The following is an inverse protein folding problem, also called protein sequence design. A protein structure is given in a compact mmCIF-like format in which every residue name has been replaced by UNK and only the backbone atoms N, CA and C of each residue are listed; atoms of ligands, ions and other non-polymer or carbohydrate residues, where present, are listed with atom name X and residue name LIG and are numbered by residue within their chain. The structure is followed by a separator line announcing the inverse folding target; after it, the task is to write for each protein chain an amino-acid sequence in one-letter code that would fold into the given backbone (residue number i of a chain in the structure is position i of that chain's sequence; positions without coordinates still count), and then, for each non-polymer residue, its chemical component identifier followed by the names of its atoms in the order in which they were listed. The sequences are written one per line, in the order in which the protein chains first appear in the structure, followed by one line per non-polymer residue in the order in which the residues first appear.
data_IF_857676915412
#
_entry.id   IF_857676915412
#
_cell.length_a   1.000
_cell.length_b   1.000
_cell.length_c   1.000
_cell.angle_alpha   90.00
_cell.angle_beta   90.00
_cell.angle_gamma   90.00
#
_symmetry.space_group_name_H-M   'P 1'
#
loop_
_entity.id
_entity.type
_entity.pdbx_description
1 polymer ?
#
# COMPACT_ATOMS: atom_id res chain seq x y z
N UNK A 1 -1.84 -2.52 15.66
CA UNK A 1 -1.82 -2.50 14.32
C UNK A 1 -2.02 -3.64 13.63
N UNK A 2 -2.33 -3.17 12.29
CA UNK A 2 -3.13 -4.24 11.14
C UNK A 2 -2.33 -4.31 10.56
N UNK A 3 -1.99 -6.06 10.56
CA UNK A 3 -1.27 -7.30 10.20
C UNK A 3 -0.84 -6.83 8.21
N UNK A 4 0.00 -7.50 8.01
CA UNK A 4 0.46 -7.57 6.22
C UNK A 4 -0.97 -8.30 5.53
N UNK A 5 -1.40 -8.87 6.31
CA UNK A 5 -2.22 -9.79 5.26
C UNK A 5 -4.11 -8.75 5.64
N UNK A 6 -3.89 -7.85 6.54
CA UNK A 6 -5.33 -6.95 6.85
C UNK A 6 -5.11 -5.70 5.85
N UNK A 7 -3.74 -5.02 5.29
CA UNK A 7 -3.07 -3.98 4.53
C UNK A 7 -3.39 -4.60 3.44
N UNK A 8 -3.03 -5.80 2.87
CA UNK A 8 -3.26 -6.64 1.71
C UNK A 8 -4.24 -6.53 0.98
N UNK A 9 -5.53 -7.06 1.97
CA UNK A 9 -6.52 -6.81 1.44
C UNK A 9 -7.57 -5.39 1.11
N UNK A 10 -6.88 -4.85 2.03
CA UNK A 10 -7.41 -3.07 1.86
C UNK A 10 -6.95 -2.72 0.31
N UNK A 11 -5.68 -2.70 0.26
CA UNK A 11 -4.90 -2.59 -1.11
C UNK A 11 -5.37 -3.36 -2.17
N UNK A 12 -5.55 -4.43 -2.08
CA UNK A 12 -6.81 -5.15 -3.22
C UNK A 12 -8.07 -5.15 -3.31
N UNK A 13 -8.61 -4.23 -3.01
CA UNK A 13 -10.14 -3.87 -2.19
C UNK A 13 -9.57 -2.29 -3.35
N UNK A 14 -8.74 -1.89 -3.78
CA UNK A 14 -8.65 -0.57 -3.94
C UNK A 14 -8.48 0.48 -2.89
N UNK A 15 -8.19 0.46 -1.71
CA UNK A 15 -8.43 1.03 -0.77
C UNK A 15 -6.98 1.28 -0.85
N UNK A 16 -6.85 3.16 -0.12
CA UNK A 16 -5.22 3.66 0.36
C UNK A 16 -5.08 3.13 1.47
N UNK A 17 -4.07 3.09 2.01
CA UNK A 17 -3.52 2.74 3.25
C UNK A 17 -2.53 3.61 3.52
N UNK A 18 -2.92 4.79 4.45
CA UNK A 18 -2.09 5.64 5.66
C UNK A 18 -0.97 4.94 6.65
N UNK A 19 -0.01 4.83 6.60
CA UNK A 19 1.18 4.20 7.76
C UNK A 19 1.74 5.21 7.88
N UNK A 20 2.46 5.26 9.11
CA UNK A 20 3.69 5.12 9.10
C UNK A 20 4.63 5.07 8.48
N UNK A 21 5.86 5.96 8.41
CA UNK A 21 7.09 5.75 7.47
C UNK A 21 7.73 4.41 7.83
N UNK A 22 8.11 4.10 9.67
CA UNK A 22 8.34 2.76 9.78
C UNK A 22 7.76 1.77 9.59
N UNK A 23 6.69 1.62 9.12
CA UNK A 23 5.44 0.40 9.10
C UNK A 23 5.35 0.39 7.66
N UNK A 24 5.85 1.51 6.60
CA UNK A 24 5.56 1.00 5.13
C UNK A 24 6.56 -0.02 4.86
N UNK A 25 8.25 0.45 6.05
CA UNK A 25 9.26 -0.18 5.44
C UNK A 25 8.93 -1.82 6.07
N UNK A 26 8.99 -1.90 7.14
CA UNK A 26 8.09 -3.39 7.82
C UNK A 26 7.39 -4.06 6.67
N UNK A 27 6.24 -2.92 6.61
CA UNK A 27 5.31 -3.94 5.37
C UNK A 27 5.93 -4.36 4.14
N UNK A 28 6.71 -3.61 3.33
CA UNK A 28 7.31 -4.05 1.97
C UNK A 28 8.52 -5.04 1.81
N UNK A 29 8.80 -4.79 2.98
CA UNK A 29 10.18 -6.29 3.66
C UNK A 29 9.59 -7.55 3.76
N UNK A 30 8.16 -7.34 4.25
CA UNK A 30 7.82 -8.41 4.55
C UNK A 30 6.87 -9.20 3.01
N UNK A 31 6.17 -8.01 2.24
CA UNK A 31 5.91 -8.31 1.25
C UNK A 31 6.92 -9.31 0.02
N UNK A 32 8.20 -8.64 0.25
CA UNK A 32 9.30 -9.18 -0.75
C UNK A 32 9.78 -10.27 -0.13
N UNK A 33 9.57 -11.08 1.26
CA UNK A 33 9.36 -12.42 1.95
C UNK A 33 8.31 -13.44 1.20
N UNK A 34 7.62 -12.75 1.40
CA UNK A 34 6.51 -13.54 1.08
C UNK A 34 5.29 -12.65 -0.22
N UNK A 35 5.66 -13.01 -0.55
CA UNK A 35 5.10 -11.79 -2.30
C UNK A 35 3.98 -13.40 -2.40
N UNK A 36 2.35 -12.77 -2.87
CA UNK A 36 1.27 -13.38 -2.67
C UNK A 36 0.91 -12.63 -4.36
N UNK A 37 1.03 -13.02 -5.52
CA UNK A 37 0.62 -13.05 -6.74
C UNK A 37 0.87 -12.19 -7.93
N UNK A 38 0.41 -11.11 -8.35
CA UNK A 38 0.79 -9.94 -9.31
C UNK A 38 0.67 -9.12 -8.01
N UNK A 39 1.03 -8.67 -7.15
CA UNK A 39 1.09 -7.33 -5.89
C UNK A 39 2.30 -6.18 -6.76
N UNK A 40 1.60 -5.34 -6.53
CA UNK A 40 2.12 -4.05 -6.94
C UNK A 40 1.52 -2.76 -6.37
N UNK A 41 2.74 -1.92 -5.53
CA UNK A 41 2.23 -1.24 -4.56
C UNK A 41 2.87 0.53 -4.79
N UNK A 42 2.34 1.14 -4.98
CA UNK A 42 2.98 2.00 -4.83
C UNK A 42 3.23 3.01 -3.29
N UNK A 43 3.57 3.93 -3.07
CA UNK A 43 3.97 4.74 -1.85
C UNK A 43 4.50 6.00 -2.08
N UNK A 44 3.76 6.72 -1.39
CA UNK A 44 3.34 8.65 -1.57
C UNK A 44 3.68 9.35 -0.33
N UNK A 45 4.37 10.43 -0.51
CA UNK A 45 4.27 10.99 0.80
C UNK A 45 2.93 11.50 1.43
N UNK A 46 2.30 11.52 2.26
CA UNK A 46 1.17 11.91 2.72
C UNK A 46 1.30 13.35 3.93
N UNK A 47 1.85 13.19 4.84
CA UNK A 47 1.98 14.04 6.03
C UNK A 47 3.14 13.61 6.73
N UNK A 48 3.84 14.69 7.60
CA UNK A 48 5.39 14.67 8.43
C UNK A 48 5.19 12.81 9.01
N UNK A 49 5.80 12.30 8.74
CA UNK A 49 6.04 10.89 9.01
C UNK A 49 5.64 9.70 8.93
N UNK A 50 4.52 9.94 7.45
CA UNK A 50 3.15 8.97 7.09
C UNK A 50 3.18 9.19 5.83
N UNK A 51 3.07 7.72 5.13
CA UNK A 51 2.98 7.13 3.46
C UNK A 51 1.84 6.62 3.53
N UNK A 52 1.17 7.15 2.18
CA UNK A 52 0.64 6.72 1.44
C UNK A 52 0.78 5.11 0.98
N UNK A 53 -0.26 4.26 0.88
CA UNK A 53 0.44 2.83 0.35
C UNK A 53 -1.33 2.68 -0.66
N UNK A 54 -0.47 1.74 -1.46
CA UNK A 54 -2.17 1.66 -2.74
C UNK A 54 -1.47 0.76 -3.92
N UNK A 55 -2.56 0.21 -4.32
CA UNK A 55 -2.28 -0.98 -5.75
C UNK A 55 -2.23 0.06 -6.50
N UNK A 56 -1.71 0.70 -7.58
CA UNK A 56 -2.32 1.58 -8.41
C UNK A 56 -3.14 0.99 -9.83
N UNK A 57 -2.95 -0.74 -10.16
CA UNK A 57 -4.21 -1.44 -11.04
C UNK A 57 -5.39 -1.60 -10.60
N UNK A 58 -5.44 -1.33 -8.97
CA UNK A 58 -6.59 -1.42 -8.40
C UNK A 58 -7.60 0.14 -7.88
N UNK A 59 -6.71 0.86 -7.74
CA UNK A 59 -7.02 1.93 -6.39
C UNK A 59 -7.91 2.70 -7.66
N UNK A 60 -9.17 2.88 -7.10
CA UNK A 60 -10.22 3.11 -7.63
C UNK A 60 -10.64 4.95 -7.93
N UNK A 61 -9.40 5.56 -8.07
CA UNK A 61 -9.26 6.81 -7.95
C UNK A 61 -8.27 7.45 -8.42
N UNK A 62 -6.92 6.55 -9.29
CA UNK A 62 -6.39 7.91 -9.89
C UNK A 62 -6.21 7.15 -11.56
N UNK A 63 -7.21 7.46 -12.33
CA UNK A 63 -6.97 7.78 -13.66
C UNK A 63 -7.88 8.55 -13.66
N UNK A 64 -8.29 9.47 -13.98
CA UNK A 64 -8.58 10.45 -15.32
C UNK A 64 -7.56 11.86 -15.15
N UNK A 65 -6.72 12.02 -15.80
CA UNK A 65 -6.58 13.20 -16.21
C UNK A 65 -5.81 12.59 -17.74
N UNK A 66 -6.24 13.53 -18.56
CA UNK A 66 -5.85 13.47 -20.12
C UNK A 66 -4.99 14.16 -20.49
#
# INVERSE_FOLDING_TARGET
MATVTEIRAKLRAGEVVIMPGNSVFLFMSECERHPEGDECYHIEPHSHGYSKVFDPKRAKGEHHDN
#
